data_IF_478713084037
#
_entry.id   IF_478713084037
#
_cell.length_a   1.000
_cell.length_b   1.000
_cell.length_c   1.000
_cell.angle_alpha   90.00
_cell.angle_beta   90.00
_cell.angle_gamma   90.00
#
_symmetry.space_group_name_H-M   'P 1'
#
loop_
_entity.id
_entity.type
_entity.pdbx_description
1 polymer ?
#
# COMPACT_ATOMS: atom_id res chain seq x y z
N UNK A 1 -4.84 -22.33 7.19
CA UNK A 1 -4.78 -20.84 7.33
C UNK A 1 -4.47 -20.12 8.84
N UNK A 2 -3.92 -19.02 8.92
CA UNK A 2 -3.39 -18.53 10.04
C UNK A 2 -3.69 -17.10 10.29
N UNK A 3 -3.70 -17.19 11.64
CA UNK A 3 -4.82 -15.50 11.94
C UNK A 3 -3.68 -15.13 13.26
N UNK A 4 -4.05 -13.86 13.52
CA UNK A 4 -3.53 -13.28 14.30
C UNK A 4 -2.19 -12.89 14.17
N UNK A 5 -0.91 -12.01 15.19
CA UNK A 5 0.11 -11.58 14.89
C UNK A 5 0.82 -12.78 13.95
N UNK A 6 1.13 -12.13 12.77
CA UNK A 6 2.08 -12.87 11.13
C UNK A 6 3.30 -12.58 11.73
N UNK A 7 3.88 -11.14 12.02
CA UNK A 7 5.02 -10.80 12.65
C UNK A 7 5.22 -9.54 13.24
N UNK A 8 6.38 -9.48 14.09
CA UNK A 8 6.78 -8.11 14.63
C UNK A 8 8.04 -7.48 14.74
N UNK A 9 8.30 -6.99 14.49
CA UNK A 9 9.96 -6.00 14.43
C UNK A 9 10.17 -5.00 15.01
N UNK A 10 11.18 -4.19 16.01
CA UNK A 10 11.50 -3.15 15.85
C UNK A 10 13.13 -2.91 15.41
N UNK A 11 12.97 -2.41 13.95
CA UNK A 11 13.99 -2.24 13.00
C UNK A 11 15.21 -1.21 13.61
N UNK A 12 16.19 -1.84 13.25
CA UNK A 12 17.58 -0.93 13.23
C UNK A 12 17.37 0.47 12.42
N UNK A 13 17.34 1.91 13.07
CA UNK A 13 17.36 3.14 12.65
C UNK A 13 18.34 3.18 11.14
N UNK A 14 17.38 3.51 10.33
CA UNK A 14 17.61 3.99 9.20
C UNK A 14 17.65 3.27 7.97
N UNK A 15 17.89 1.92 8.00
CA UNK A 15 18.17 1.04 6.50
C UNK A 15 16.71 0.07 6.78
N UNK A 16 16.14 0.07 5.53
CA UNK A 16 14.63 -0.74 5.47
C UNK A 16 15.06 -2.18 5.58
N UNK A 17 14.16 -2.68 6.23
CA UNK A 17 13.91 -4.31 6.81
C UNK A 17 12.60 -4.63 6.64
N UNK A 18 12.82 -6.18 6.06
CA UNK A 18 12.10 -7.01 5.65
C UNK A 18 11.05 -6.83 6.94
N UNK A 19 9.67 -6.78 7.08
CA UNK A 19 8.75 -7.15 8.27
C UNK A 19 8.10 -8.66 7.97
N UNK A 20 8.25 -8.90 6.74
CA UNK A 20 7.47 -10.12 6.52
C UNK A 20 7.03 -10.20 4.73
N UNK A 21 7.59 -12.15 4.15
CA UNK A 21 7.45 -12.13 3.02
C UNK A 21 6.08 -13.34 2.94
N UNK A 22 5.59 -12.54 1.56
CA UNK A 22 4.32 -13.50 1.68
C UNK A 22 4.56 -14.79 1.25
N UNK A 23 4.09 -16.32 1.50
CA UNK A 23 4.27 -17.61 1.15
C UNK A 23 3.84 -18.09 -0.23
N UNK A 24 4.40 -18.45 -0.76
CA UNK A 24 4.51 -18.91 -2.19
C UNK A 24 3.55 -19.06 -2.79
N UNK A 25 2.37 -19.52 -2.04
CA UNK A 25 1.11 -20.06 -2.61
C UNK A 25 0.23 -19.32 -1.92
N UNK A 26 -0.09 -18.33 -1.21
CA UNK A 26 -0.81 -18.14 -0.43
C UNK A 26 -1.07 -16.33 -0.80
N UNK A 27 -1.99 -15.84 -0.15
CA UNK A 27 -2.54 -14.34 -0.18
C UNK A 27 -2.74 -13.86 1.29
N UNK A 28 -1.83 -12.92 1.63
CA UNK A 28 -1.87 -12.52 3.02
C UNK A 28 -2.20 -11.26 3.13
N UNK A 29 -3.40 -11.20 3.91
CA UNK A 29 -4.09 -9.71 4.26
C UNK A 29 -4.03 -9.43 5.62
N UNK A 30 -3.69 -7.85 5.96
CA UNK A 30 -3.51 -7.77 7.14
C UNK A 30 -3.55 -6.16 7.73
N UNK A 31 -3.45 -6.03 8.54
CA UNK A 31 -2.85 -4.51 9.24
C UNK A 31 -1.15 -4.43 9.76
N UNK A 32 -0.45 -3.50 9.39
CA UNK A 32 -0.03 -2.97 10.37
C UNK A 32 0.02 -1.95 11.65
N UNK A 33 0.27 -2.31 12.47
CA UNK A 33 0.32 -1.45 13.94
C UNK A 33 1.83 -1.08 13.89
N UNK A 34 1.99 0.42 13.90
CA UNK A 34 3.09 0.78 14.81
C UNK A 34 3.22 1.84 15.76
N UNK A 35 3.45 1.44 16.62
CA UNK A 35 3.83 1.96 17.66
C UNK A 35 5.33 2.79 18.22
N UNK A 36 5.19 3.83 19.00
CA UNK A 36 6.44 4.83 19.25
C UNK A 36 6.86 4.32 20.88
N UNK A 37 7.73 3.90 21.01
CA UNK A 37 8.58 4.21 22.56
C UNK A 37 9.33 5.22 22.63
N UNK A 38 9.81 5.60 21.50
CA UNK A 38 11.03 6.89 21.53
C UNK A 38 10.80 8.28 21.58
N UNK A 39 11.02 8.75 22.77
CA UNK A 39 10.92 10.33 23.34
C UNK A 39 11.24 11.51 21.95
N UNK A 40 12.06 11.11 20.91
CA UNK A 40 12.06 11.63 19.75
C UNK A 40 10.94 11.07 18.43
N UNK A 41 10.94 11.81 17.90
CA UNK A 41 9.79 12.01 16.98
C UNK A 41 10.24 11.19 15.80
N UNK A 42 9.68 9.90 15.27
CA UNK A 42 10.03 9.11 14.38
C UNK A 42 9.58 9.70 12.65
N UNK A 43 10.49 9.31 11.57
CA UNK A 43 9.90 8.85 10.44
C UNK A 43 9.65 8.05 10.16
N UNK A 44 8.61 7.07 9.57
CA UNK A 44 8.01 5.83 9.37
C UNK A 44 7.84 5.67 7.80
N UNK A 45 8.49 4.73 7.49
CA UNK A 45 8.02 3.98 5.63
C UNK A 45 7.67 3.05 6.05
N UNK A 46 6.09 2.36 5.23
CA UNK A 46 6.14 1.04 4.98
C UNK A 46 5.87 1.02 3.67
N UNK A 47 6.32 0.01 2.96
CA UNK A 47 6.42 -0.57 2.01
C UNK A 47 6.10 -1.96 1.25
N UNK A 48 6.26 -2.27 -0.10
CA UNK A 48 6.86 -3.48 -0.18
C UNK A 48 7.47 -3.73 -1.84
N UNK A 49 8.36 -4.50 -1.84
CA UNK A 49 9.24 -5.45 -2.75
C UNK A 49 8.45 -6.22 -3.78
N UNK A 50 8.38 -5.92 -4.76
CA UNK A 50 7.80 -7.23 -6.12
C UNK A 50 9.22 -7.40 -7.02
N UNK A 51 9.72 -7.88 -6.87
CA UNK A 51 11.05 -7.81 -7.64
C UNK A 51 12.35 -6.91 -7.13
N UNK A 52 12.89 -6.43 -8.05
CA UNK A 52 13.56 -5.07 -7.73
C UNK A 52 13.22 -3.97 -7.08
N UNK A 53 11.98 -3.75 -7.34
CA UNK A 53 11.01 -2.52 -7.46
C UNK A 53 10.40 -2.60 -5.78
N UNK A 54 10.55 -1.53 -5.21
CA UNK A 54 9.94 -0.94 -3.95
C UNK A 54 9.17 0.66 -3.96
N UNK A 55 8.30 -0.37 -3.27
CA UNK A 55 6.65 0.93 -3.61
C UNK A 55 6.33 1.41 -2.01
N UNK A 56 5.58 2.28 -2.01
CA UNK A 56 5.26 2.75 -0.56
C UNK A 56 3.90 2.89 -0.18
N UNK A 57 3.44 2.18 1.05
CA UNK A 57 2.02 2.66 1.52
C UNK A 57 2.19 3.90 2.40
N UNK A 58 3.21 4.16 3.01
CA UNK A 58 3.49 5.14 4.29
C UNK A 58 5.01 5.94 3.72
N UNK A 59 5.10 7.29 3.64
CA UNK A 59 6.46 7.40 2.90
C UNK A 59 6.76 8.67 3.95
N UNK A 60 7.62 8.56 5.04
CA UNK A 60 8.29 9.77 6.00
C UNK A 60 6.96 10.12 6.70
N UNK A 61 6.39 9.49 7.06
CA UNK A 61 5.04 9.77 7.83
C UNK A 61 5.47 9.77 9.66
N UNK A 62 5.32 10.90 10.32
CA UNK A 62 5.69 11.20 11.54
C UNK A 62 5.18 10.21 12.59
N UNK A 63 5.91 10.04 13.30
CA UNK A 63 5.46 8.77 14.59
C UNK A 63 5.79 10.08 16.16
N UNK A 64 4.78 9.99 16.87
CA UNK A 64 5.73 10.83 18.20
C UNK A 64 5.39 9.56 19.00
N UNK A 65 6.31 10.32 20.20
CA UNK A 65 6.46 8.89 21.24
C UNK A 65 4.92 8.60 22.47
N UNK A 66 4.33 7.37 22.35
CA UNK A 66 3.39 7.10 22.51
C UNK A 66 2.28 7.20 21.57
N UNK A 67 2.47 7.68 20.16
CA UNK A 67 1.52 7.41 19.12
C UNK A 67 1.50 6.13 18.69
N UNK A 68 0.06 5.50 18.72
CA UNK A 68 -0.02 4.29 17.53
C UNK A 68 -0.92 4.79 16.25
N UNK A 69 0.13 3.98 15.12
CA UNK A 69 -0.62 4.45 13.89
C UNK A 69 -1.11 2.92 13.73
N UNK A 70 -2.76 2.52 12.85
CA UNK A 70 -2.93 1.79 12.22
C UNK A 70 -3.07 1.84 11.02
N UNK A 71 -2.93 0.88 9.68
CA UNK A 71 -2.93 0.94 8.33
C UNK A 71 -4.25 0.80 7.85
N UNK A 72 -4.66 0.73 7.15
CA UNK A 72 -5.52 -0.08 6.36
C UNK A 72 -5.05 -1.66 5.82
N UNK A 73 -5.70 -2.13 5.82
CA UNK A 73 -5.72 -3.81 5.02
C UNK A 73 -4.71 -3.64 3.92
N UNK A 74 -3.43 -4.06 4.56
CA UNK A 74 -2.85 -4.43 3.27
C UNK A 74 -2.51 -5.97 3.06
N UNK A 75 -2.07 -6.15 1.29
CA UNK A 75 -2.36 -7.14 0.39
C UNK A 75 -1.44 -7.83 0.36
N UNK A 76 -0.50 -8.75 0.67
CA UNK A 76 0.64 -9.10 0.37
C UNK A 76 0.56 -10.68 -0.32
N UNK A 77 0.91 -10.43 -1.59
CA UNK A 77 1.06 -12.29 -2.80
C UNK A 77 1.98 -12.98 -2.27
N UNK A 78 2.04 -13.81 -3.17
CA UNK A 78 3.20 -14.87 -3.12
C UNK A 78 4.61 -14.15 -3.52
N UNK A 79 5.22 -14.40 -2.62
CA UNK A 79 6.76 -13.74 -2.83
C UNK A 79 7.14 -12.48 -2.53
N UNK A 80 5.90 -11.31 -2.34
CA UNK A 80 6.13 -9.88 -2.05
C UNK A 80 6.82 -9.88 -0.69
N UNK A 81 7.29 -9.19 -0.65
CA UNK A 81 7.70 -8.38 0.81
C UNK A 81 7.27 -7.38 1.31
N UNK A 82 6.76 -7.46 2.39
CA UNK A 82 6.36 -6.17 2.94
C UNK A 82 7.63 -5.64 4.04
N UNK A 83 7.73 -4.34 3.60
CA UNK A 83 8.88 -3.66 4.39
C UNK A 83 8.61 -2.40 4.67
N UNK A 84 9.48 -1.95 6.00
CA UNK A 84 9.71 -1.40 7.29
C UNK A 84 11.01 -0.43 7.66
N UNK A 85 10.40 0.64 7.87
CA UNK A 85 11.79 1.49 8.11
C UNK A 85 11.54 2.59 9.46
N UNK A 86 12.17 2.89 10.13
CA UNK A 86 11.97 3.91 10.85
C UNK A 86 13.41 4.97 10.93
N UNK A 87 13.14 6.17 11.44
CA UNK A 87 14.60 6.67 11.39
C UNK A 87 15.36 6.88 12.97
N UNK A 88 14.13 6.62 13.77
CA UNK A 88 14.75 6.72 15.24
C UNK A 88 14.57 4.69 15.92
N UNK A 89 15.30 4.64 17.35
CA UNK A 89 14.98 3.41 17.82
C UNK A 89 13.69 2.95 18.20
N UNK A 90 13.47 2.05 18.68
CA UNK A 90 11.98 1.92 20.03
C UNK A 90 10.67 1.92 19.07
N UNK A 91 10.61 1.94 17.69
CA UNK A 91 9.33 2.13 16.55
C UNK A 91 9.17 0.44 16.50
N UNK A 92 7.90 0.04 17.00
CA UNK A 92 7.61 -1.48 16.89
C UNK A 92 6.62 -1.28 15.42
N UNK A 93 6.68 -2.11 14.74
CA UNK A 93 6.15 -2.66 14.12
C UNK A 93 5.36 -3.86 14.07
N UNK A 94 3.85 -4.16 14.06
CA UNK A 94 3.27 -5.26 14.30
C UNK A 94 2.35 -5.51 12.88
N UNK A 95 2.61 -6.68 12.26
CA UNK A 95 1.65 -7.24 11.02
C UNK A 95 1.01 -8.50 11.42
N UNK A 96 -0.67 -8.24 11.70
CA UNK A 96 -1.34 -9.00 11.98
C UNK A 96 -2.31 -9.30 11.25
N UNK A 97 -3.25 -10.45 10.91
CA UNK A 97 -3.74 -10.73 9.85
C UNK A 97 -4.41 -12.26 9.68
N UNK A 98 -4.66 -12.70 7.75
CA UNK A 98 -5.01 -14.00 7.74
C UNK A 98 -4.43 -13.94 6.89
N UNK A 99 -3.67 -15.73 6.39
CA UNK A 99 -2.77 -16.06 5.04
C UNK A 99 -4.33 -16.93 4.47
N UNK A 100 -4.74 -16.99 3.47
CA UNK A 100 -5.58 -17.56 2.62
C UNK A 100 -5.12 -17.69 1.62
N UNK A 101 -5.31 -19.50 1.34
CA UNK A 101 -4.80 -20.09 0.30
C UNK A 101 -5.56 -19.29 -1.14
N UNK A 102 -4.59 -18.95 -1.74
CA UNK A 102 -4.87 -18.24 -3.24
C UNK A 102 -4.71 -20.01 -3.95
N UNK A 103 -6.44 -20.63 -4.19
CA UNK A 103 -6.31 -21.64 -4.75
C UNK A 103 -7.17 -21.64 -5.96
N UNK A 104 -7.39 -20.50 -6.50
CA UNK A 104 -8.24 -20.11 -7.71
C UNK A 104 -7.78 -19.62 -8.62
N UNK A 105 -7.06 -20.19 -9.43
CA UNK A 105 -6.53 -19.85 -11.03
C UNK A 105 -7.23 -19.09 -11.78
N UNK A 106 -6.20 -17.95 -12.32
CA UNK A 106 -4.94 -17.15 -11.95
C UNK A 106 -5.52 -15.66 -11.90
N UNK A 107 -6.39 -15.97 -10.40
CA UNK A 107 -7.17 -14.75 -9.79
C UNK A 107 -5.29 -14.10 -9.06
N UNK A 108 -4.88 -12.69 -9.58
CA UNK A 108 -3.54 -12.19 -9.28
C UNK A 108 -4.04 -11.75 -7.84
N UNK A 109 -3.91 -11.76 -7.13
CA UNK A 109 -3.81 -11.19 -5.45
C UNK A 109 -2.61 -10.93 -5.15
N UNK A 110 -2.85 -9.85 -3.93
CA UNK A 110 -1.52 -9.01 -3.10
C UNK A 110 -1.54 -7.42 -3.82
N UNK A 111 -0.17 -6.91 -4.37
CA UNK A 111 -0.02 -5.64 -5.35
C UNK A 111 -0.52 -6.35 -6.54
N UNK A 112 -1.53 -5.49 -7.30
CA UNK A 112 -1.57 -5.54 -8.64
C UNK A 112 -1.08 -5.28 -9.60
N UNK A 113 -0.51 -4.11 -8.80
CA UNK A 113 -0.06 -2.80 -10.22
C UNK A 113 0.41 -1.85 -9.52
N UNK A 114 1.21 -0.94 -9.56
CA UNK A 114 2.16 -0.03 -9.56
C UNK A 114 2.41 1.03 -10.53
N UNK A 115 2.66 2.48 -10.49
CA UNK A 115 2.79 3.24 -11.15
C UNK A 115 3.78 4.53 -10.03
N UNK A 116 4.72 5.19 -11.21
CA UNK A 116 5.90 5.98 -10.32
C UNK A 116 4.73 7.42 -11.48
N UNK A 117 3.57 8.04 -10.90
CA UNK A 117 3.55 9.39 -12.17
C UNK A 117 4.20 10.88 -11.77
N UNK A 118 4.78 10.74 -12.67
CA UNK A 118 5.73 12.16 -12.84
C UNK A 118 5.25 13.10 -14.00
N UNK A 119 4.45 13.07 -14.16
CA UNK A 119 3.60 14.24 -15.31
C UNK A 119 2.14 13.98 -14.79
N UNK A 120 1.77 15.47 -15.49
CA UNK A 120 0.15 15.63 -15.01
C UNK A 120 -1.05 14.61 -15.87
N UNK A 121 0.07 13.70 -16.75
CA UNK A 121 -1.15 12.81 -17.65
C UNK A 121 -1.97 11.85 -16.93
N UNK A 122 -2.84 11.28 -17.59
CA UNK A 122 -3.81 10.59 -17.43
C UNK A 122 -3.01 9.44 -17.45
N UNK A 123 -2.63 8.35 -16.17
CA UNK A 123 -2.05 6.67 -16.54
C UNK A 123 -3.37 6.10 -16.03
N UNK A 124 -3.26 4.67 -16.96
CA UNK A 124 -4.24 3.64 -16.19
C UNK A 124 -2.97 3.06 -14.83
N UNK A 125 -3.77 2.56 -14.19
CA UNK A 125 -3.17 2.27 -12.76
C UNK A 125 -3.41 0.61 -12.91
N UNK A 126 -4.46 -0.08 -13.31
CA UNK A 126 -5.21 -1.22 -13.46
C UNK A 126 -6.50 -1.65 -13.98
N UNK A 127 -6.46 -2.90 -15.27
CA UNK A 127 -7.02 -2.95 -15.71
C UNK A 127 -7.46 -3.88 -15.68
N UNK A 128 -9.01 -4.49 -15.27
CA UNK A 128 -9.69 -5.16 -14.68
C UNK A 128 -9.46 -6.53 -16.03
N UNK A 129 -8.83 -7.86 -15.81
CA UNK A 129 -9.07 -9.05 -16.53
C UNK A 129 -10.10 -9.12 -17.51
N UNK A 130 -10.49 -9.37 -18.70
CA UNK A 130 -11.90 -9.84 -19.55
C UNK A 130 -12.38 -11.19 -18.82
N UNK A 131 -13.77 -10.84 -18.38
CA UNK A 131 -14.31 -12.06 -17.52
C UNK A 131 -14.25 -11.60 -16.37
N UNK A 132 -13.65 -11.19 -15.88
CA UNK A 132 -13.84 -11.25 -14.13
C UNK A 132 -13.90 -9.68 -13.58
N UNK A 133 -14.05 -9.96 -12.07
CA UNK A 133 -14.06 -8.41 -11.05
C UNK A 133 -12.92 -8.84 -10.28
N UNK A 134 -12.82 -7.53 -9.94
CA UNK A 134 -11.80 -7.30 -8.91
C UNK A 134 -12.10 -6.23 -7.82
N UNK A 135 -11.72 -6.66 -6.80
CA UNK A 135 -12.09 -5.35 -5.58
C UNK A 135 -10.18 -5.03 -5.42
N UNK A 136 -10.30 -3.76 -5.22
CA UNK A 136 -9.06 -3.08 -5.31
C UNK A 136 -8.71 -2.03 -4.14
N UNK A 137 -7.82 -1.99 -3.48
CA UNK A 137 -7.25 -1.07 -3.02
C UNK A 137 -6.77 0.01 -4.01
N UNK A 138 -6.73 1.39 -3.56
CA UNK A 138 -5.39 2.15 -4.36
C UNK A 138 -5.24 3.23 -2.95
N UNK A 139 -3.27 3.08 -3.14
CA UNK A 139 -2.85 3.76 -2.51
C UNK A 139 -2.00 4.95 -3.09
N UNK A 140 -2.23 6.02 -2.68
CA UNK A 140 -1.29 6.58 -3.47
C UNK A 140 -0.36 7.62 -2.68
N UNK A 141 0.71 7.53 -2.82
CA UNK A 141 1.88 8.36 -1.68
C UNK A 141 2.51 9.40 -2.14
N UNK A 142 2.50 10.50 -1.85
CA UNK A 142 3.17 11.57 -2.07
C UNK A 142 4.78 11.60 -2.03
N UNK A 143 5.83 11.43 -2.62
CA UNK A 143 6.93 11.11 -2.15
C UNK A 143 7.74 12.67 -2.41
N UNK A 144 7.15 13.65 -3.10
CA UNK A 144 7.73 14.76 -3.63
C UNK A 144 7.73 15.63 -2.06
N UNK A 145 8.48 16.72 -2.25
CA UNK A 145 8.65 17.72 -1.55
C UNK A 145 7.21 19.14 -1.48
N UNK A 146 6.71 18.86 -2.68
CA UNK A 146 5.09 19.71 -2.52
C UNK A 146 3.94 18.80 -2.50
N UNK A 147 2.83 19.82 -2.30
CA UNK A 147 1.54 19.24 -1.90
C UNK A 147 1.28 18.45 -3.70
N UNK A 148 0.60 17.59 -3.96
CA UNK A 148 0.35 17.03 -5.15
C UNK A 148 -1.16 17.22 -5.12
N UNK A 149 -2.05 17.31 -6.50
CA UNK A 149 -3.20 17.39 -7.03
C UNK A 149 -3.30 16.09 -7.71
N UNK A 150 -4.80 15.33 -7.01
CA UNK A 150 -4.99 14.26 -7.41
C UNK A 150 -6.22 13.96 -7.52
N UNK A 151 -6.02 13.00 -9.24
CA UNK A 151 -7.41 12.83 -9.48
C UNK A 151 -7.55 11.04 -9.49
N UNK A 152 -8.47 10.38 -9.01
CA UNK A 152 -8.85 9.11 -9.59
C UNK A 152 -10.55 9.01 -10.49
N UNK A 153 -10.26 7.74 -11.27
CA UNK A 153 -11.58 7.69 -11.50
C UNK A 153 -11.43 6.13 -12.29
N UNK A 154 -13.22 5.82 -12.96
CA UNK A 154 -12.95 4.78 -13.50
C UNK A 154 -12.97 4.98 -14.94
N UNK A 155 -12.80 4.30 -16.09
CA UNK A 155 -12.65 4.06 -17.15
C UNK A 155 -13.59 3.03 -17.82
N UNK A 156 -14.49 3.07 -18.55
CA UNK A 156 -15.21 1.63 -18.95
C UNK A 156 -15.04 1.06 -19.93
N UNK A 157 -13.59 1.71 -20.54
CA UNK A 157 -13.01 1.28 -21.94
C UNK A 157 -11.85 1.48 -21.90
N UNK A 158 -10.97 2.72 -22.33
CA UNK A 158 -9.62 2.22 -22.06
C UNK A 158 -9.15 3.91 -21.09
N UNK A 159 -8.37 4.49 -20.73
CA UNK A 159 -8.04 5.50 -21.12
C UNK A 159 -8.23 7.10 -21.51
N UNK A 160 -8.62 6.32 -22.56
CA UNK A 160 -8.38 7.67 -24.19
C UNK A 160 -10.39 8.23 -23.97
N UNK A 161 -11.13 7.12 -23.52
CA UNK A 161 -12.64 6.88 -23.29
C UNK A 161 -12.96 7.67 -21.97
N UNK A 162 -12.08 7.86 -20.71
CA UNK A 162 -12.47 8.34 -19.58
C UNK A 162 -12.96 10.06 -19.65
N UNK A 163 -13.52 10.41 -18.98
CA UNK A 163 -14.56 11.15 -19.55
C UNK A 163 -14.74 11.95 -17.85
N UNK A 164 -15.44 13.57 -17.99
CA UNK A 164 -15.16 14.39 -16.32
C UNK A 164 -16.12 13.73 -16.09
N UNK A 165 -17.51 12.76 -16.26
CA UNK A 165 -18.18 12.20 -15.01
C UNK A 165 -17.69 10.86 -14.39
N UNK A 166 -16.51 10.69 -14.95
CA UNK A 166 -16.38 8.82 -14.46
C UNK A 166 -15.02 8.92 -13.12
N UNK A 167 -15.01 10.01 -12.85
CA UNK A 167 -14.22 10.36 -11.15
C UNK A 167 -14.94 9.76 -10.03
N UNK A 168 -14.58 9.35 -9.13
CA UNK A 168 -14.42 8.75 -7.60
C UNK A 168 -13.94 9.79 -6.50
N UNK A 169 -12.62 10.19 -7.45
CA UNK A 169 -12.21 11.62 -6.59
C UNK A 169 -11.38 12.49 -7.04
N UNK A 170 -11.45 13.99 -7.25
CA UNK A 170 -11.79 14.88 -7.77
C UNK A 170 -10.77 15.69 -7.36
N UNK A 171 -9.82 16.22 -7.55
CA UNK A 171 -8.50 17.27 -7.47
C UNK A 171 -8.45 17.41 -6.13
N UNK A 172 -8.38 16.15 -5.02
CA UNK A 172 -7.85 16.42 -3.47
C UNK A 172 -6.20 16.17 -3.53
N UNK A 173 -5.86 17.05 -2.39
CA UNK A 173 -4.21 17.44 -2.08
C UNK A 173 -4.13 16.01 -1.02
N UNK A 174 -2.80 15.60 -1.67
CA UNK A 174 -1.92 14.90 -0.86
C UNK A 174 -0.51 15.88 -0.45
N UNK A 175 -0.48 15.87 0.62
CA UNK A 175 0.70 16.99 1.17
C UNK A 175 1.92 15.76 1.06
N UNK A 176 3.15 16.59 1.55
CA UNK A 176 4.72 16.00 1.23
C UNK A 176 4.45 14.51 2.03
N UNK A 177 5.13 13.67 1.43
CA UNK A 177 4.83 12.04 2.75
C UNK A 177 3.52 11.70 3.49
N UNK A 178 2.33 12.52 2.69
CA UNK A 178 1.13 11.71 2.84
C UNK A 178 0.98 10.40 2.04
N UNK A 179 -0.12 9.55 2.40
CA UNK A 179 -0.98 8.91 1.63
C UNK A 179 -2.36 9.06 1.42
N UNK A 180 -2.68 8.72 0.69
CA UNK A 180 -4.54 8.28 -0.01
C UNK A 180 -4.81 7.34 0.02
N UNK A 181 -5.58 6.89 0.74
CA UNK A 181 -5.82 5.42 0.35
C UNK A 181 -7.18 5.24 0.31
N UNK A 182 -7.77 4.69 -0.95
CA UNK A 182 -9.01 4.31 -1.33
C UNK A 182 -9.81 2.87 -1.38
N UNK A 183 -10.34 2.38 -0.11
CA UNK A 183 -10.72 1.15 -0.52
C UNK A 183 -11.51 0.63 -1.23
N UNK A 184 -11.99 -0.70 -1.24
CA UNK A 184 -13.35 -1.60 -1.82
C UNK A 184 -13.70 -1.04 -3.46
N UNK A 185 -12.63 -0.45 -4.15
CA UNK A 185 -13.07 -0.08 -5.66
C UNK A 185 -13.70 -1.54 -6.41
N UNK A 186 -14.49 -1.83 -6.77
CA UNK A 186 -14.92 -2.76 -7.69
C UNK A 186 -15.00 -2.36 -8.95
N UNK A 187 -14.39 -3.29 -9.93
CA UNK A 187 -13.76 -3.87 -11.53
C UNK A 187 -14.83 -4.35 -11.79
N UNK A 188 -15.38 -4.30 -12.66
CA UNK A 188 -15.39 -5.59 -13.91
C UNK A 188 -15.08 -5.11 -15.22
N UNK A 189 -14.94 -6.32 -16.27
CA UNK A 189 -14.71 -6.37 -17.07
C UNK A 189 -15.69 -6.84 -18.54
#
# INVERSE_FOLDING_TARGET
MAYGLLNSIIPSPGPVTNLYQGPNDKLTIGKITVASKNYNPSRIQIGYRDGSDVRYFEYNRYIKYGEVIETENIFIGPQQELLVRSTEPDVNFLYYGQTINDIINPVRSGVLSHTLSVDPTKQALFTAPVGSQSLVTVSICNLGPDPATVKLGLANADINSFDSTEYLDFGFQIGPGQTYTRPDIKLGA
#
